data_IF_806793989975
#
_entry.id   IF_806793989975
#
_cell.length_a   1.000
_cell.length_b   1.000
_cell.length_c   1.000
_cell.angle_alpha   90.00
_cell.angle_beta   90.00
_cell.angle_gamma   90.00
#
_symmetry.space_group_name_H-M   'P 1'
#
loop_
_entity.id
_entity.type
_entity.pdbx_description
1 polymer ?
#
# COMPACT_ATOMS: atom_id res chain seq x y z
N UNK A 1 15.83 -3.86 20.85
CA UNK A 1 15.10 -3.80 19.47
C UNK A 1 14.13 -2.53 19.43
N UNK A 2 14.47 -1.32 18.94
CA UNK A 2 13.70 -0.18 19.14
C UNK A 2 12.68 0.29 18.50
N UNK A 3 10.95 0.51 18.43
CA UNK A 3 10.62 0.50 17.88
C UNK A 3 10.39 1.36 16.37
N UNK A 4 10.28 0.78 15.25
CA UNK A 4 9.92 1.63 14.11
C UNK A 4 8.76 2.63 14.25
N UNK A 5 9.31 3.86 13.32
CA UNK A 5 8.20 5.12 13.15
C UNK A 5 7.04 4.62 12.96
N UNK A 6 6.43 3.20 12.64
CA UNK A 6 5.33 2.49 12.19
C UNK A 6 3.95 3.44 11.75
N UNK A 7 4.09 4.65 12.44
CA UNK A 7 3.16 5.81 12.35
C UNK A 7 3.35 5.92 10.32
N UNK A 8 4.41 6.35 9.70
CA UNK A 8 4.07 6.12 7.97
C UNK A 8 3.52 4.82 7.78
N UNK A 9 3.56 3.83 8.21
CA UNK A 9 2.87 2.84 7.82
C UNK A 9 1.39 2.76 7.69
N UNK A 10 0.87 3.36 9.23
CA UNK A 10 -0.16 3.76 9.62
C UNK A 10 -0.86 4.38 8.37
N UNK A 11 -0.38 5.75 8.15
CA UNK A 11 -1.01 6.71 7.18
C UNK A 11 -1.39 6.37 5.93
N UNK A 12 -0.36 5.09 5.15
CA UNK A 12 -0.35 4.71 3.65
C UNK A 12 -1.69 3.73 4.25
N UNK A 13 -1.77 2.99 5.53
CA UNK A 13 -3.10 1.88 5.49
C UNK A 13 -4.17 2.79 5.22
N UNK A 14 -4.50 3.65 5.71
CA UNK A 14 -5.26 4.62 5.96
C UNK A 14 -5.41 5.03 4.74
N UNK A 15 -4.77 5.31 3.71
CA UNK A 15 -4.83 6.19 1.97
C UNK A 15 -5.57 4.72 1.70
N UNK A 16 -5.00 3.38 1.56
CA UNK A 16 -5.34 2.26 1.33
C UNK A 16 -6.99 1.96 1.57
N UNK A 17 -7.55 2.26 2.85
CA UNK A 17 -8.83 2.18 3.26
C UNK A 17 -9.66 3.50 3.33
N UNK A 18 -9.27 4.36 2.77
CA UNK A 18 -10.14 5.18 2.08
C UNK A 18 -10.26 4.94 0.28
N UNK A 19 -8.99 4.60 -0.34
CA UNK A 19 -9.32 4.11 -1.41
C UNK A 19 -10.27 3.17 -1.47
N UNK A 20 -10.00 1.84 -1.04
CA UNK A 20 -11.08 0.74 -0.60
C UNK A 20 -12.65 1.64 -0.38
N UNK A 21 -13.20 2.30 0.19
CA UNK A 21 -14.03 3.05 0.92
C UNK A 21 -14.47 3.65 -0.64
N UNK A 22 -13.57 4.46 -0.89
CA UNK A 22 -14.09 5.04 -2.57
C UNK A 22 -14.46 3.98 -3.94
N UNK A 23 -13.98 2.90 -3.95
CA UNK A 23 -14.50 1.56 -4.61
C UNK A 23 -15.30 1.50 -4.23
N UNK A 24 -15.90 0.87 -2.77
CA UNK A 24 -17.28 0.42 -2.94
C UNK A 24 -18.30 1.27 -3.12
N UNK A 25 -18.31 2.83 -2.96
CA UNK A 25 -19.41 3.34 -3.45
C UNK A 25 -19.44 3.58 -5.15
N UNK A 26 -18.00 3.79 -5.29
CA UNK A 26 -17.89 3.71 -7.47
C UNK A 26 -19.17 1.84 -7.61
N UNK A 27 -18.07 0.71 -6.88
CA UNK A 27 -19.06 -0.16 -7.24
C UNK A 27 -20.67 -0.57 -6.99
N UNK A 28 -21.09 0.10 -6.25
CA UNK A 28 -22.26 0.24 -5.64
C UNK A 28 -22.88 0.95 -6.71
N UNK A 29 -22.69 2.47 -7.13
CA UNK A 29 -23.34 3.00 -7.84
C UNK A 29 -23.68 2.55 -9.21
N UNK A 30 -22.29 2.04 -9.50
CA UNK A 30 -22.86 1.30 -10.79
C UNK A 30 -22.99 -0.17 -10.76
N UNK A 31 -23.53 -0.77 -9.89
CA UNK A 31 -24.09 -1.96 -10.18
C UNK A 31 -22.89 -3.39 -10.14
N UNK A 32 -22.01 -2.86 -9.72
CA UNK A 32 -20.85 -3.94 -10.13
C UNK A 32 -20.46 -4.72 -8.78
N UNK A 33 -21.96 -5.25 -8.63
CA UNK A 33 -21.60 -6.32 -7.47
C UNK A 33 -20.64 -7.03 -7.20
N UNK A 34 -20.23 -7.72 -8.07
CA UNK A 34 -19.16 -9.40 -8.34
C UNK A 34 -18.15 -8.94 -7.78
N UNK A 35 -17.48 -8.09 -7.48
CA UNK A 35 -16.22 -8.08 -6.72
C UNK A 35 -16.59 -7.12 -5.75
N UNK A 36 -17.52 -6.35 -5.01
CA UNK A 36 -17.71 -5.80 -3.95
C UNK A 36 -17.07 -6.42 -2.51
N UNK A 37 -17.70 -7.25 -2.54
CA UNK A 37 -17.29 -7.82 -0.96
C UNK A 37 -15.57 -7.54 -0.76
N UNK A 38 -14.85 -8.10 -1.57
CA UNK A 38 -13.37 -7.63 -1.69
C UNK A 38 -13.03 -6.57 -1.50
N UNK A 39 -13.45 -5.73 -1.72
CA UNK A 39 -13.35 -4.57 -1.09
C UNK A 39 -13.95 -4.20 0.38
N UNK A 40 -14.67 -4.56 0.50
CA UNK A 40 -15.09 -4.47 2.17
C UNK A 40 -14.46 -5.52 3.09
N UNK A 41 -14.06 -6.40 2.43
CA UNK A 41 -12.72 -7.01 3.22
C UNK A 41 -11.18 -6.13 3.18
N UNK A 42 -11.03 -5.65 2.23
CA UNK A 42 -9.64 -4.59 2.11
C UNK A 42 -9.95 -3.41 3.00
N UNK A 43 -10.92 -2.43 3.21
CA UNK A 43 -11.41 -1.83 3.92
C UNK A 43 -11.68 -1.96 5.16
N UNK A 44 -11.76 -3.27 5.76
CA UNK A 44 -12.21 -3.85 7.43
C UNK A 44 -10.50 -4.17 7.85
N UNK A 45 -9.48 -4.55 7.00
CA UNK A 45 -8.28 -4.95 7.09
C UNK A 45 -7.54 -4.01 7.01
N UNK A 46 -7.21 -3.09 6.20
CA UNK A 46 -6.64 -1.91 6.20
C UNK A 46 -6.85 -0.73 7.22
N UNK A 47 -8.32 -0.62 7.65
CA UNK A 47 -8.47 0.19 9.18
C UNK A 47 -8.16 -0.56 10.21
N UNK A 48 -8.05 -1.78 10.44
CA UNK A 48 -7.67 -2.92 11.30
C UNK A 48 -6.08 -2.45 11.64
N UNK A 49 -5.18 -2.39 10.47
CA UNK A 49 -3.59 -2.19 10.17
C UNK A 49 -3.23 -0.71 10.81
N UNK A 50 -4.56 0.24 10.16
CA UNK A 50 -4.00 1.46 10.30
C UNK A 50 -4.28 1.93 12.03
N UNK A 51 -5.13 1.30 12.48
CA UNK A 51 -5.54 1.24 14.14
C UNK A 51 -4.53 0.76 14.75
N UNK A 52 -3.69 -0.63 14.49
CA UNK A 52 -2.96 -1.40 15.19
C UNK A 52 -1.73 -0.74 15.06
N UNK A 53 -0.93 -0.25 13.87
CA UNK A 53 -0.09 0.49 13.75
C UNK A 53 -0.01 2.36 14.58
N UNK A 54 -1.08 2.43 14.58
CA UNK A 54 -1.18 3.71 15.24
C UNK A 54 -0.63 3.43 16.73
N UNK A 55 -1.53 2.66 17.22
CA UNK A 55 -1.32 2.58 18.97
C UNK A 55 -0.48 1.88 19.08
N UNK A 56 0.69 0.89 18.24
CA UNK A 56 1.85 0.42 18.71
C UNK A 56 3.05 1.33 18.59
N UNK A 57 2.63 2.84 18.06
CA UNK A 57 3.30 4.24 18.06
C UNK A 57 4.18 4.23 19.77
N UNK A 58 5.75 4.15 19.01
CA UNK A 58 5.97 4.45 20.89
C UNK A 58 6.47 6.28 20.94
N UNK A 59 5.82 6.72 22.10
CA UNK A 59 5.59 8.12 22.44
C UNK A 59 7.66 8.58 22.21
N UNK A 60 8.56 7.89 22.27
CA UNK A 60 9.96 8.30 22.54
C UNK A 60 10.16 9.29 20.92
N UNK A 61 10.76 10.53 21.51
CA UNK A 61 11.27 11.90 21.00
C UNK A 61 12.73 11.47 20.35
N UNK A 62 13.06 9.95 20.81
CA UNK A 62 14.76 9.53 20.03
C UNK A 62 14.51 9.78 18.33
N UNK A 63 15.92 10.17 18.11
CA UNK A 63 15.67 10.45 16.63
C UNK A 63 16.10 9.36 16.04
N UNK A 64 15.30 8.85 14.81
CA UNK A 64 15.38 8.30 13.90
C UNK A 64 16.52 7.51 13.28
N UNK A 65 17.02 6.52 13.56
CA UNK A 65 18.04 5.93 13.00
C UNK A 65 17.84 5.33 11.39
N UNK A 66 18.95 5.61 10.42
CA UNK A 66 19.14 5.20 9.32
C UNK A 66 18.50 4.04 8.71
N UNK A 67 18.89 2.89 10.04
CA UNK A 67 18.42 1.63 9.39
C UNK A 67 16.74 1.46 9.48
N UNK A 68 16.16 2.47 10.79
CA UNK A 68 15.06 2.35 10.67
C UNK A 68 14.17 2.95 9.78
N UNK A 69 14.54 4.08 9.07
CA UNK A 69 14.07 4.52 7.66
C UNK A 69 14.05 3.49 6.46
N UNK A 70 15.59 3.11 6.53
CA UNK A 70 15.47 2.10 5.55
C UNK A 70 14.56 1.06 5.66
N UNK A 71 14.63 0.23 6.89
CA UNK A 71 13.54 -1.18 6.85
C UNK A 71 12.30 -0.55 6.90
N UNK A 72 11.93 0.73 7.19
CA UNK A 72 10.13 1.39 7.10
C UNK A 72 9.90 1.30 5.74
N UNK A 73 11.16 1.79 4.72
CA UNK A 73 10.78 1.76 3.39
C UNK A 73 10.55 0.37 2.58
N UNK A 74 11.59 -0.55 3.40
CA UNK A 74 11.66 -2.30 2.87
C UNK A 74 9.88 -2.68 3.07
N UNK A 75 9.67 -2.22 4.35
CA UNK A 75 8.19 -3.01 4.96
C UNK A 75 7.33 -2.50 4.57
N UNK A 76 7.35 -1.18 3.81
CA UNK A 76 6.10 -0.70 3.06
C UNK A 76 6.03 -0.93 1.84
N UNK A 77 7.05 -0.86 1.34
CA UNK A 77 7.48 -2.13 -0.67
C UNK A 77 6.75 -3.86 -0.79
N UNK A 78 6.50 -4.10 0.92
CA UNK A 78 6.41 -5.58 1.00
C UNK A 78 4.86 -5.51 1.78
N UNK A 79 4.27 -4.84 2.44
CA UNK A 79 3.09 -4.85 3.89
C UNK A 79 2.01 -4.22 2.46
N UNK A 80 2.38 -3.03 2.19
CA UNK A 80 0.94 -2.01 1.54
C UNK A 80 0.82 -3.07 0.19
N UNK A 81 1.20 -3.46 -0.80
CA UNK A 81 1.18 -4.31 -1.92
C UNK A 81 0.38 -6.18 -1.27
N UNK A 82 1.21 -6.24 0.12
CA UNK A 82 -0.39 -7.44 0.71
C UNK A 82 -1.14 -7.01 1.14
N UNK A 83 -1.72 -6.06 1.26
CA UNK A 83 -3.10 -5.43 1.65
C UNK A 83 -3.90 -5.28 0.10
N UNK A 84 -2.92 -4.44 -0.59
CA UNK A 84 -3.69 -4.37 -2.06
C UNK A 84 -4.07 -5.64 -3.18
N UNK A 85 -3.63 -7.04 -2.75
CA UNK A 85 -3.27 -8.05 -3.44
C UNK A 85 -4.89 -8.53 -3.11
N UNK A 86 -5.48 -8.20 -1.69
CA UNK A 86 -6.59 -8.81 -0.97
C UNK A 86 -7.72 -8.57 -2.60
N UNK A 87 -8.20 -7.72 -2.92
CA UNK A 87 -9.32 -7.77 -3.77
C UNK A 87 -8.94 -8.67 -5.56
N UNK A 88 -7.79 -8.69 -5.63
CA UNK A 88 -7.36 -9.73 -7.01
C UNK A 88 -7.15 -10.91 -6.50
N UNK A 89 -7.07 -11.52 -5.21
CA UNK A 89 -6.93 -12.92 -4.94
C UNK A 89 -8.62 -13.50 -4.20
N UNK A 90 -9.11 -12.40 -3.64
CA UNK A 90 -10.59 -13.14 -3.41
C UNK A 90 -11.96 -12.32 -4.47
N UNK A 91 -11.37 -12.11 -5.99
CA UNK A 91 -12.19 -11.91 -7.24
C UNK A 91 -12.44 -12.80 -7.72
N UNK A 92 -13.18 -12.86 -8.48
CA UNK A 92 -13.85 -13.83 -9.72
C UNK A 92 -13.16 -14.76 -10.03
N UNK A 93 -11.91 -14.12 -10.40
CA UNK A 93 -10.95 -15.04 -11.52
C UNK A 93 -10.22 -16.00 -10.83
N UNK A 94 -10.74 -16.15 -9.49
CA UNK A 94 -9.83 -17.43 -8.66
C UNK A 94 -8.23 -16.99 -9.04
N UNK A 95 -7.32 -15.94 -8.88
CA UNK A 95 -6.10 -16.20 -8.64
C UNK A 95 -5.46 -16.48 -7.73
N UNK A 96 -4.55 -17.56 -8.05
CA UNK A 96 -3.33 -17.98 -7.00
C UNK A 96 -2.82 -16.79 -5.91
N UNK A 97 -2.64 -16.74 -5.05
CA UNK A 97 -1.88 -15.32 -4.29
C UNK A 97 -0.65 -15.30 -4.68
N UNK A 98 0.36 -15.67 -5.34
CA UNK A 98 1.39 -15.70 -6.17
C UNK A 98 1.30 -14.55 -7.02
N UNK A 99 0.07 -14.47 -7.39
CA UNK A 99 -0.61 -14.08 -9.40
C UNK A 99 -1.28 -12.41 -8.92
N UNK A 100 -1.78 -12.79 -7.31
CA UNK A 100 -2.81 -11.52 -7.28
C UNK A 100 -1.81 -10.58 -6.40
N UNK A 101 -0.82 -11.11 -5.81
CA UNK A 101 0.47 -10.51 -5.35
C UNK A 101 1.30 -9.84 -6.53
N UNK A 102 1.72 -10.09 -7.27
CA UNK A 102 2.17 -9.86 -8.89
C UNK A 102 1.83 -8.91 -9.15
N UNK A 103 0.24 -9.01 -9.20
CA UNK A 103 -0.39 -8.00 -10.11
C UNK A 103 -0.75 -6.63 -8.79
N UNK A 104 -1.06 -6.89 -7.80
CA UNK A 104 -0.60 -5.45 -6.71
C UNK A 104 0.62 -4.94 -6.29
N UNK A 105 1.96 -6.11 -6.39
CA UNK A 105 3.24 -4.84 -6.76
C UNK A 105 3.31 -4.24 -8.28
N UNK A 106 2.92 -4.62 -9.12
CA UNK A 106 3.17 -4.37 -10.27
C UNK A 106 2.25 -3.26 -10.37
N UNK A 107 1.59 -2.83 -10.16
CA UNK A 107 0.62 -2.14 -9.81
C UNK A 107 1.05 -0.67 -8.95
N UNK A 108 1.38 -1.35 -7.66
CA UNK A 108 2.10 -0.36 -6.53
C UNK A 108 3.66 0.21 -7.21
N UNK A 109 4.48 -0.36 -7.86
CA UNK A 109 5.47 0.08 -8.25
C UNK A 109 5.43 0.70 -9.79
N UNK A 110 4.08 0.63 -10.16
CA UNK A 110 3.92 1.08 -11.19
C UNK A 110 4.47 0.86 -12.64
N UNK A 111 5.20 -0.75 -12.57
CA UNK A 111 5.63 -0.91 -14.02
C UNK A 111 4.96 -1.65 -15.07
N UNK A 112 3.51 -2.11 -14.15
CA UNK A 112 2.27 -1.77 -15.72
C UNK A 112 1.79 -3.21 -15.98
N UNK A 113 3.09 -4.54 -15.69
CA UNK A 113 2.72 -5.83 -15.91
C UNK A 113 1.29 -6.56 -15.45
N UNK A 114 1.33 -7.17 -16.24
CA UNK A 114 -0.37 -8.01 -15.62
C UNK A 114 0.36 -9.29 -16.19
N UNK A 115 -0.68 -10.72 -15.80
CA UNK A 115 -1.12 -11.38 -15.84
C UNK A 115 -2.16 -11.61 -16.49
N UNK A 116 -3.25 -10.94 -16.50
CA UNK A 116 -4.47 -10.81 -17.40
C UNK A 116 -4.27 -10.79 -18.82
N UNK A 117 -4.77 -11.67 -19.69
CA UNK A 117 -4.25 -11.80 -21.12
C UNK A 117 -5.15 -10.82 -21.54
N UNK A 118 -6.63 -10.34 -21.31
CA UNK A 118 -7.18 -9.02 -21.95
C UNK A 118 -7.83 -8.19 -20.57
N UNK A 119 -7.17 -6.53 -20.78
CA UNK A 119 -7.79 -6.30 -19.56
C UNK A 119 -9.09 -5.39 -19.65
N UNK A 120 -9.57 -5.64 -20.97
CA UNK A 120 -11.05 -4.85 -21.62
C UNK A 120 -12.13 -6.06 -20.90
N UNK A 121 -11.49 -7.12 -20.25
CA UNK A 121 -12.60 -8.07 -19.92
C UNK A 121 -12.87 -8.27 -18.63
N UNK A 122 -12.18 -7.81 -17.53
CA UNK A 122 -11.74 -7.23 -16.34
C UNK A 122 -12.97 -6.85 -16.10
N UNK A 123 -13.18 -6.83 -14.10
CA UNK A 123 -14.29 -5.67 -14.10
C UNK A 123 -13.90 -4.73 -13.82
N UNK A 124 -15.02 -3.72 -14.23
CA UNK A 124 -14.82 -2.11 -13.87
C UNK A 124 -13.67 -2.05 -12.26
N UNK A 125 -14.30 -2.51 -11.54
CA UNK A 125 -13.88 -2.33 -10.02
C UNK A 125 -12.76 -2.20 -9.82
N UNK A 126 -12.40 -3.41 -10.54
CA UNK A 126 -11.06 -3.88 -10.12
C UNK A 126 -9.76 -3.23 -11.31
N UNK A 127 -10.15 -2.64 -12.49
CA UNK A 127 -9.45 -1.96 -13.51
C UNK A 127 -9.40 -0.49 -12.26
N UNK A 128 -10.23 0.22 -11.70
CA UNK A 128 -10.07 1.10 -10.93
C UNK A 128 -9.38 0.89 -9.47
N UNK A 129 -9.32 -0.10 -8.70
CA UNK A 129 -8.69 -0.80 -8.18
C UNK A 129 -7.44 -0.68 -8.36
N UNK A 130 -6.41 -1.22 -9.57
CA UNK A 130 -5.39 -1.45 -9.99
C UNK A 130 -4.55 0.21 -9.97
N UNK A 131 -5.75 0.82 -10.50
CA UNK A 131 -5.22 2.28 -10.94
C UNK A 131 -5.08 2.89 -9.72
N UNK A 132 -5.68 2.79 -8.54
CA UNK A 132 -5.88 3.09 -7.03
C UNK A 132 -4.48 2.79 -6.77
N UNK A 133 -4.05 1.24 -6.60
CA UNK A 133 -2.55 1.32 -6.44
C UNK A 133 -1.90 1.77 -7.03
N UNK A 134 -1.54 1.82 -8.15
CA UNK A 134 -0.48 2.97 -8.55
C UNK A 134 -0.33 3.99 -7.94
N UNK A 135 -1.26 5.14 -8.05
CA UNK A 135 -1.59 6.21 -7.24
C UNK A 135 -1.19 5.80 -5.73
N UNK A 136 -1.04 5.16 -5.11
CA UNK A 136 -1.16 5.05 -3.68
C UNK A 136 0.60 4.67 -3.69
N UNK A 137 1.59 3.84 -5.10
CA UNK A 137 2.50 3.65 -5.22
C UNK A 137 3.34 4.71 -5.30
N UNK A 138 3.05 5.50 -6.00
CA UNK A 138 3.78 6.68 -6.53
C UNK A 138 3.89 7.98 -5.47
N UNK A 139 2.90 7.97 -4.41
CA UNK A 139 2.71 8.53 -3.40
C UNK A 139 3.84 7.93 -2.64
N UNK A 140 4.00 6.68 -2.26
CA UNK A 140 5.06 6.07 -1.54
C UNK A 140 6.07 6.13 -1.77
N UNK A 141 6.39 5.72 -3.40
CA UNK A 141 7.86 6.28 -3.88
C UNK A 141 8.19 7.60 -3.48
N UNK A 142 7.40 8.86 -3.19
CA UNK A 142 7.75 10.18 -3.31
C UNK A 142 7.76 10.08 -1.94
N UNK A 143 7.27 9.71 -0.90
CA UNK A 143 7.95 9.25 0.42
C UNK A 143 9.41 8.96 0.56
N UNK A 144 9.10 8.27 -0.03
CA UNK A 144 10.45 7.11 -0.20
C UNK A 144 11.90 7.76 0.11
N UNK A 145 11.95 8.33 -1.34
CA UNK A 145 12.98 9.51 -1.88
C UNK A 145 13.12 10.55 -0.89
N UNK A 146 11.86 10.90 -0.30
CA UNK A 146 12.36 12.03 0.62
C UNK A 146 13.05 11.85 1.85
N UNK A 147 12.71 10.70 2.64
CA UNK A 147 13.24 9.71 3.56
C UNK A 147 14.67 9.83 3.17
N UNK A 148 14.95 9.00 2.07
CA UNK A 148 16.14 8.92 1.50
C UNK A 148 17.31 10.39 1.83
N UNK A 149 16.73 11.09 0.79
CA UNK A 149 17.20 12.65 0.85
C UNK A 149 17.86 12.82 2.39
N UNK A 150 16.82 12.71 3.08
CA UNK A 150 17.04 13.25 4.57
C UNK A 150 18.17 12.14 5.37
N UNK A 151 18.24 11.01 4.99
CA UNK A 151 19.66 10.38 5.22
C UNK A 151 20.97 10.83 4.88
N UNK A 152 20.81 11.15 3.36
CA UNK A 152 22.44 11.99 3.08
C UNK A 152 22.28 13.37 3.61
N UNK A 153 21.68 14.02 3.59
CA UNK A 153 21.86 15.20 4.00
C UNK A 153 22.43 15.03 5.47
N UNK A 154 22.05 14.44 6.43
CA UNK A 154 22.25 14.04 7.76
C UNK A 154 24.35 13.69 8.10
N UNK A 155 24.40 12.54 7.49
CA UNK A 155 25.46 11.69 6.77
C UNK A 155 26.65 13.28 6.52
N UNK A 156 26.13 13.87 5.28
CA UNK A 156 26.97 15.14 5.02
C UNK A 156 27.69 15.79 5.85
N UNK A 157 26.48 16.51 6.27
CA UNK A 157 26.61 17.19 7.84
C UNK A 157 27.82 16.77 8.71
N UNK A 158 27.19 15.13 8.64
CA UNK A 158 28.43 14.68 9.85
C UNK A 158 29.54 14.64 9.55
N UNK A 159 29.85 14.81 8.22
CA UNK A 159 31.69 14.65 7.54
C UNK A 159 32.20 16.02 7.55
N UNK A 160 31.39 16.92 7.81
CA UNK A 160 31.67 18.15 7.33
C UNK A 160 32.66 18.45 9.16
N UNK A 161 31.81 17.68 10.16
CA UNK A 161 32.15 18.52 11.69
C UNK A 161 33.17 17.55 11.62
#
# INVERSE_FOLDING_TARGET
MKYFKLIYLSVFFGIISILAFFNIVYSYYLNLYLNLDTYVYTFIISIFLTILFYYIKNNDEKKITIYEKILTILLGYFLLPLVISIPFYFSIYNLTFVNAFFESISGFTSTGFTIFDNINHIDQGLILWRSSSQWVGGLYFLFSIILLIDIFDHSFKKSLT
#
